data_IF_033915269475
#
_entry.id   IF_033915269475
#
_cell.length_a   1.000
_cell.length_b   1.000
_cell.length_c   1.000
_cell.angle_alpha   90.00
_cell.angle_beta   90.00
_cell.angle_gamma   90.00
#
_symmetry.space_group_name_H-M   'P 1'
#
loop_
_entity.id
_entity.type
_entity.pdbx_description
1 polymer ?
#
# COMPACT_ATOMS: atom_id res chain seq x y z
N UNK A 1 22.33 -19.73 12.34
CA UNK A 1 22.75 -19.35 13.52
C UNK A 1 22.03 -18.25 13.72
N UNK A 2 21.42 -17.94 14.71
CA UNK A 2 20.31 -16.58 15.03
C UNK A 2 21.01 -15.24 15.50
N UNK A 3 21.04 -14.47 14.16
CA UNK A 3 20.97 -13.22 14.80
C UNK A 3 20.25 -12.48 15.40
N UNK A 4 20.33 -12.21 16.80
CA UNK A 4 19.69 -11.16 17.83
C UNK A 4 19.43 -10.02 16.76
N UNK A 5 18.22 -9.74 16.43
CA UNK A 5 18.00 -8.42 15.97
C UNK A 5 18.25 -7.55 17.42
N UNK A 6 19.32 -7.01 17.41
CA UNK A 6 19.23 -5.72 17.93
C UNK A 6 18.99 -4.51 17.95
N UNK A 7 17.61 -3.74 19.06
CA UNK A 7 17.42 -2.57 18.95
C UNK A 7 17.67 -1.44 18.02
N UNK A 8 17.21 -1.10 16.47
CA UNK A 8 17.39 -0.70 15.94
C UNK A 8 17.33 1.21 16.13
N UNK A 9 18.48 1.61 15.97
CA UNK A 9 18.53 3.14 15.90
C UNK A 9 17.37 3.59 14.60
N UNK A 10 16.35 4.74 15.47
CA UNK A 10 15.10 5.36 14.65
C UNK A 10 15.87 6.07 13.18
N UNK A 11 16.23 5.47 12.22
CA UNK A 11 15.91 6.23 10.73
C UNK A 11 14.96 6.11 10.15
N UNK A 12 14.35 7.73 10.20
CA UNK A 12 13.48 8.75 9.34
C UNK A 12 12.24 8.02 9.03
N UNK A 13 11.04 8.36 9.85
CA UNK A 13 9.77 7.82 9.41
C UNK A 13 9.61 7.76 7.97
N UNK A 14 9.02 7.20 7.24
CA UNK A 14 8.25 7.22 5.90
C UNK A 14 7.51 8.34 5.50
N UNK A 15 8.24 9.15 4.67
CA UNK A 15 7.50 10.62 4.29
C UNK A 15 5.53 10.20 3.76
N UNK A 16 5.25 8.84 3.58
CA UNK A 16 3.80 8.88 2.84
C UNK A 16 3.34 7.62 4.01
N UNK A 17 3.70 8.06 5.17
CA UNK A 17 2.53 7.21 6.49
C UNK A 17 1.55 8.30 6.44
N UNK A 18 -0.17 7.66 6.49
CA UNK A 18 -1.28 8.41 6.43
C UNK A 18 -1.21 8.09 8.33
N UNK A 19 -1.27 6.81 8.55
CA UNK A 19 -1.50 6.56 10.26
C UNK A 19 -0.78 5.14 10.61
N UNK A 20 -0.57 5.23 11.79
CA UNK A 20 -0.34 3.65 12.35
C UNK A 20 -1.11 3.73 13.42
N UNK A 21 -1.74 2.10 13.75
CA UNK A 21 -2.66 2.08 14.55
C UNK A 21 -1.58 1.04 15.59
N UNK A 22 -2.32 1.32 16.74
CA UNK A 22 -1.51 1.06 17.91
C UNK A 22 -2.71 -0.18 18.05
N UNK A 23 -1.72 -1.57 18.64
CA UNK A 23 -2.92 -2.65 19.11
C UNK A 23 -3.79 -2.28 20.43
N UNK A 24 -5.08 -2.29 20.28
CA UNK A 24 -6.24 -2.31 21.07
C UNK A 24 -6.19 -3.43 22.35
N UNK A 25 -6.72 -3.03 23.69
CA UNK A 25 -6.89 -3.92 24.30
C UNK A 25 -8.82 -4.66 23.78
N UNK A 26 -9.24 -3.46 23.16
CA UNK A 26 -10.70 -4.03 22.90
C UNK A 26 -10.53 -5.00 21.95
N UNK A 27 -11.52 -5.87 22.01
CA UNK A 27 -11.46 -7.14 21.05
C UNK A 27 -12.73 -6.46 20.29
N UNK A 28 -12.57 -6.71 18.95
CA UNK A 28 -13.79 -6.30 17.80
C UNK A 28 -14.57 -7.61 18.00
N UNK A 29 -16.13 -6.93 18.03
CA UNK A 29 -17.12 -7.82 17.95
C UNK A 29 -17.83 -8.38 16.97
N UNK A 30 -17.79 -9.65 16.43
CA UNK A 30 -17.92 -10.92 15.55
C UNK A 30 -19.62 -10.01 15.69
N UNK A 31 -19.74 -10.64 13.75
CA UNK A 31 -21.32 -9.55 13.69
C UNK A 31 -21.63 -10.96 12.96
N UNK A 32 -22.98 -11.48 13.22
CA UNK A 32 -23.95 -12.58 12.66
C UNK A 32 -24.76 -12.26 11.17
N UNK A 33 -24.85 -12.88 10.43
CA UNK A 33 -25.22 -12.54 8.93
C UNK A 33 -26.47 -11.52 8.93
N UNK A 34 -27.46 -11.30 9.93
CA UNK A 34 -27.94 -10.33 9.96
C UNK A 34 -27.69 -9.11 10.17
N UNK A 35 -26.80 -8.96 10.62
CA UNK A 35 -25.84 -7.24 10.76
C UNK A 35 -25.11 -7.13 9.24
N UNK A 36 -24.26 -8.19 8.87
CA UNK A 36 -23.37 -7.90 7.90
C UNK A 36 -24.78 -7.71 6.74
N UNK A 37 -26.10 -8.12 6.84
CA UNK A 37 -27.13 -8.11 5.45
C UNK A 37 -27.22 -6.34 5.85
N UNK A 38 -27.33 -5.91 6.65
CA UNK A 38 -27.75 -4.96 7.16
C UNK A 38 -26.69 -3.80 6.75
N UNK A 39 -25.13 -3.85 6.75
CA UNK A 39 -24.13 -3.39 6.46
C UNK A 39 -23.62 -3.40 5.15
N UNK A 40 -23.72 -4.31 4.28
CA UNK A 40 -23.44 -4.32 2.85
C UNK A 40 -24.40 -4.21 2.14
N UNK A 41 -25.54 -4.12 2.87
CA UNK A 41 -27.21 -4.64 1.68
C UNK A 41 -27.84 -6.41 1.82
N UNK A 42 -28.91 -6.33 2.28
CA UNK A 42 -29.48 -7.51 1.69
C UNK A 42 -29.47 -8.31 0.33
N UNK A 43 -29.21 -7.69 -0.18
CA UNK A 43 -29.16 -8.34 -1.56
C UNK A 43 -27.88 -9.17 -2.16
N UNK A 44 -26.73 -8.31 -1.70
CA UNK A 44 -25.40 -8.12 -1.95
C UNK A 44 -24.64 -9.35 -1.19
N UNK A 45 -25.11 -9.44 0.30
CA UNK A 45 -24.86 -10.80 1.40
C UNK A 45 -24.98 -11.93 0.74
N UNK A 46 -26.71 -12.00 0.28
CA UNK A 46 -27.62 -13.03 0.14
C UNK A 46 -26.90 -13.93 -1.61
N UNK A 47 -26.62 -13.12 -1.95
CA UNK A 47 -25.75 -12.99 -3.41
C UNK A 47 -24.35 -12.97 -3.59
N UNK A 48 -23.67 -13.40 -2.34
CA UNK A 48 -22.11 -12.99 -2.35
C UNK A 48 -21.37 -14.40 -2.90
N UNK A 49 -21.67 -14.81 -4.30
CA UNK A 49 -21.07 -16.07 -5.02
C UNK A 49 -19.65 -16.17 -5.20
N UNK A 50 -18.83 -14.94 -4.99
CA UNK A 50 -17.66 -15.38 -5.08
C UNK A 50 -16.99 -16.61 -4.57
N UNK A 51 -16.43 -17.61 -5.18
CA UNK A 51 -16.17 -18.73 -4.91
C UNK A 51 -17.13 -19.39 -3.88
N UNK A 52 -18.57 -18.85 -3.36
CA UNK A 52 -19.52 -19.65 -2.63
C UNK A 52 -18.40 -19.43 -0.93
N UNK A 53 -17.81 -18.50 -1.11
CA UNK A 53 -16.84 -18.45 0.39
C UNK A 53 -17.38 -17.65 1.47
N UNK A 54 -17.76 -18.12 2.45
CA UNK A 54 -17.98 -17.09 3.34
C UNK A 54 -17.62 -16.29 3.99
N UNK A 55 -18.55 -15.44 3.98
CA UNK A 55 -17.94 -14.02 4.99
C UNK A 55 -17.95 -14.18 6.39
N UNK A 56 -17.04 -12.82 6.97
CA UNK A 56 -17.01 -13.00 8.34
C UNK A 56 -16.99 -11.38 8.53
N UNK A 57 -17.56 -11.05 9.68
CA UNK A 57 -17.52 -9.18 9.75
C UNK A 57 -17.09 -8.90 11.29
N UNK A 58 -16.28 -7.94 11.35
CA UNK A 58 -16.31 -7.44 13.07
C UNK A 58 -16.48 -6.22 12.83
N UNK A 59 -17.09 -5.71 14.49
CA UNK A 59 -17.12 -4.39 14.29
C UNK A 59 -15.90 -3.65 14.72
N UNK A 60 -15.60 -2.64 14.44
CA UNK A 60 -14.04 -1.69 14.69
C UNK A 60 -14.20 -1.32 15.67
N UNK A 61 -12.69 -1.56 16.94
CA UNK A 61 -13.11 -0.82 18.09
C UNK A 61 -13.51 0.44 18.37
N UNK A 62 -14.35 0.94 19.50
CA UNK A 62 -15.15 2.37 18.97
C UNK A 62 -13.78 3.39 19.11
N UNK A 63 -13.84 4.53 18.05
CA UNK A 63 -12.76 5.70 18.48
C UNK A 63 -11.89 5.57 17.25
N UNK A 64 -11.72 4.23 16.71
CA UNK A 64 -10.31 3.76 15.65
C UNK A 64 -10.20 4.32 14.69
N UNK A 65 -11.57 4.33 13.59
CA UNK A 65 -11.57 5.03 12.99
C UNK A 65 -11.61 6.61 12.68
N UNK A 66 -11.92 7.01 13.67
CA UNK A 66 -12.01 8.56 14.19
C UNK A 66 -10.20 8.90 14.74
N UNK A 67 -9.73 8.28 15.05
CA UNK A 67 -8.41 8.20 15.64
C UNK A 67 -7.09 7.84 14.58
N UNK A 68 -7.63 7.56 12.90
CA UNK A 68 -6.66 7.48 11.57
C UNK A 68 -7.47 8.54 10.96
N UNK A 69 -8.25 9.11 11.03
CA UNK A 69 -9.17 10.11 10.40
C UNK A 69 -10.19 9.70 9.29
N UNK A 70 -10.58 8.52 9.54
CA UNK A 70 -11.57 7.86 8.47
C UNK A 70 -13.15 7.75 9.37
N UNK A 71 -13.24 8.11 10.70
CA UNK A 71 -14.32 8.23 10.99
C UNK A 71 -15.69 9.01 10.64
N UNK A 72 -15.31 10.36 9.16
CA UNK A 72 -16.42 10.72 8.83
C UNK A 72 -16.58 10.36 7.33
N UNK A 73 -16.39 8.97 7.17
CA UNK A 73 -16.64 8.49 6.12
C UNK A 73 -18.18 8.47 5.87
N UNK A 74 -18.50 8.63 4.44
CA UNK A 74 -20.23 8.58 4.71
C UNK A 74 -20.64 6.91 4.17
N UNK A 75 -21.94 6.87 4.65
CA UNK A 75 -22.52 5.53 4.62
C UNK A 75 -22.50 4.68 3.68
N UNK A 76 -21.66 3.41 3.70
CA UNK A 76 -21.54 3.03 2.04
C UNK A 76 -20.34 3.28 1.62
N UNK A 77 -19.61 3.70 2.12
CA UNK A 77 -17.99 4.22 1.30
C UNK A 77 -17.07 3.62 2.21
N UNK A 78 -16.60 2.70 1.65
CA UNK A 78 -15.46 1.64 2.26
C UNK A 78 -14.17 1.81 2.35
N UNK A 79 -13.29 1.55 2.81
CA UNK A 79 -12.15 1.40 2.70
C UNK A 79 -11.37 0.41 2.11
N UNK A 80 -10.98 -0.20 1.30
CA UNK A 80 -10.63 -0.91 0.48
C UNK A 80 -8.58 -1.67 0.26
N UNK A 81 -8.30 -2.36 -0.22
CA UNK A 81 -6.83 -2.64 -0.28
C UNK A 81 -6.40 -2.59 1.00
N UNK A 82 -4.89 -2.06 0.62
CA UNK A 82 -4.06 -2.55 1.67
C UNK A 82 -4.03 -1.79 3.11
N UNK A 83 -5.09 -0.81 3.33
CA UNK A 83 -5.98 0.22 4.38
C UNK A 83 -6.61 -0.39 5.11
N UNK A 84 -7.53 -1.55 4.56
CA UNK A 84 -8.52 -2.38 4.68
C UNK A 84 -8.01 -3.39 5.51
N UNK A 85 -6.72 -4.29 4.49
CA UNK A 85 -6.19 -5.16 5.58
C UNK A 85 -5.39 -4.59 6.84
N UNK A 86 -4.67 -3.44 6.77
CA UNK A 86 -4.12 -2.85 8.14
C UNK A 86 -5.15 -2.97 9.12
N UNK A 87 -6.29 -2.40 9.12
CA UNK A 87 -7.54 -2.16 9.45
C UNK A 87 -8.00 -3.35 10.48
N UNK A 88 -7.96 -4.32 9.57
CA UNK A 88 -8.44 -5.66 9.51
C UNK A 88 -7.61 -6.24 10.82
N UNK A 89 -5.74 -6.43 10.40
CA UNK A 89 -5.38 -6.64 11.66
C UNK A 89 -5.30 -6.05 12.90
N UNK A 90 -5.22 -4.52 12.85
CA UNK A 90 -5.39 -4.13 14.04
C UNK A 90 -6.33 -4.55 14.73
N UNK A 91 -7.80 -4.28 14.26
CA UNK A 91 -9.06 -4.43 14.72
C UNK A 91 -9.17 -5.27 15.40
N UNK A 92 -9.02 -6.81 14.53
CA UNK A 92 -9.25 -8.00 14.82
C UNK A 92 -8.22 -8.63 15.33
N UNK A 93 -7.30 -8.87 14.87
CA UNK A 93 -5.70 -9.55 15.03
C UNK A 93 -5.42 -9.25 16.41
N UNK A 94 -5.54 -7.92 16.77
CA UNK A 94 -4.53 -6.72 17.62
C UNK A 94 -3.28 -6.82 17.20
N UNK A 95 -2.96 -6.77 16.33
CA UNK A 95 -1.44 -6.74 15.35
C UNK A 95 -1.52 -4.83 15.35
N UNK A 96 -0.42 -4.25 15.82
CA UNK A 96 0.88 -3.16 14.97
C UNK A 96 0.24 -3.37 13.75
N UNK A 97 -0.43 -2.29 13.14
CA UNK A 97 -0.57 -1.64 11.96
C UNK A 97 -0.12 -0.85 11.16
N UNK A 98 0.13 -0.49 10.30
CA UNK A 98 0.46 1.17 9.37
C UNK A 98 -0.09 1.33 8.28
N UNK A 99 -0.93 2.38 7.97
CA UNK A 99 -1.70 2.85 6.81
C UNK A 99 -0.92 4.19 5.98
N UNK A 100 -0.42 3.43 4.89
CA UNK A 100 0.25 4.07 3.88
C UNK A 100 -0.67 4.90 3.04
N UNK A 101 -1.16 4.09 2.65
CA UNK A 101 -2.69 4.75 1.33
C UNK A 101 -3.63 4.27 1.65
N UNK A 102 -4.44 5.48 1.26
CA UNK A 102 -6.12 4.96 1.54
C UNK A 102 -6.95 4.84 0.45
N UNK A 103 -6.98 3.90 0.22
CA UNK A 103 -8.07 3.41 -1.30
C UNK A 103 -9.40 3.03 -0.41
N UNK A 104 -10.45 4.01 -1.43
CA UNK A 104 -11.89 4.09 -1.30
C UNK A 104 -12.69 3.64 -2.36
N UNK A 105 -13.68 2.56 -1.99
CA UNK A 105 -14.54 2.26 -3.02
C UNK A 105 -16.26 2.66 -2.70
N UNK A 106 -16.69 2.56 -3.26
CA UNK A 106 -18.09 3.01 -3.31
C UNK A 106 -19.26 1.37 -3.41
N UNK A 107 -20.09 1.07 -1.94
CA UNK A 107 -20.56 -0.11 -2.12
C UNK A 107 -22.19 0.53 -3.29
N UNK A 108 -22.58 -0.41 -3.94
CA UNK A 108 -23.81 -0.47 -4.84
C UNK A 108 -24.60 -1.08 -3.77
N UNK A 109 -26.10 -0.16 -4.16
CA UNK A 109 -27.02 -0.26 -3.63
C UNK A 109 -26.86 0.09 -2.08
N UNK A 110 -25.62 0.18 -1.06
CA UNK A 110 -25.74 0.50 0.26
C UNK A 110 -25.15 2.35 -0.06
N UNK A 111 -24.18 2.85 -0.45
CA UNK A 111 -23.66 4.18 -0.70
C UNK A 111 -25.31 4.89 -1.53
N UNK A 112 -25.80 6.03 -0.47
CA UNK A 112 -26.32 7.10 -0.88
C UNK A 112 -25.84 7.63 -2.52
N UNK A 113 -26.96 7.93 -3.37
CA UNK A 113 -26.59 8.62 -4.95
C UNK A 113 -26.16 9.66 -4.59
N UNK A 114 -26.23 10.75 -3.31
CA UNK A 114 -25.69 12.22 -3.02
C UNK A 114 -24.28 12.20 -2.95
N UNK A 115 -23.79 11.15 -2.74
CA UNK A 115 -22.08 11.55 -1.97
C UNK A 115 -21.55 11.96 -3.10
N UNK A 116 -21.01 13.40 -3.03
CA UNK A 116 -19.47 13.71 -3.81
C UNK A 116 -18.46 12.93 -3.76
N UNK A 117 -17.87 11.80 -4.42
CA UNK A 117 -17.04 11.30 -4.83
C UNK A 117 -15.75 12.31 -5.15
N UNK A 118 -16.34 13.33 -5.86
CA UNK A 118 -15.15 13.82 -6.04
C UNK A 118 -14.16 14.74 -4.96
N UNK A 119 -15.12 15.01 -4.14
CA UNK A 119 -14.49 15.61 -2.72
C UNK A 119 -14.36 14.94 -1.99
N UNK A 120 -14.38 13.31 -1.84
CA UNK A 120 -13.65 12.07 -1.13
C UNK A 120 -12.37 12.09 -1.67
N UNK A 121 -12.38 11.77 -2.97
CA UNK A 121 -10.95 11.25 -3.87
C UNK A 121 -10.15 12.46 -3.33
N UNK A 122 -10.40 13.68 -3.48
CA UNK A 122 -9.10 14.77 -2.85
C UNK A 122 -9.24 14.83 -1.77
N UNK A 123 -10.13 14.34 -0.61
CA UNK A 123 -10.20 14.49 0.44
C UNK A 123 -8.97 13.69 1.00
N UNK A 124 -9.26 12.14 0.74
CA UNK A 124 -8.77 10.65 1.16
C UNK A 124 -7.56 10.28 -0.05
N UNK A 125 -7.78 10.45 -0.59
CA UNK A 125 -7.09 10.06 -2.31
C UNK A 125 -6.09 11.07 -3.26
N UNK A 126 -5.32 11.99 -2.29
CA UNK A 126 -5.26 13.30 -3.04
C UNK A 126 -4.20 13.10 -4.69
N UNK A 127 -3.35 11.56 -4.09
CA UNK A 127 -2.36 11.77 -5.32
C UNK A 127 -3.00 10.54 -6.06
N UNK A 128 -3.95 9.43 -5.93
CA UNK A 128 -4.51 8.80 -6.77
C UNK A 128 -5.81 9.59 -7.71
N UNK A 129 -6.34 10.70 -6.98
CA UNK A 129 -6.96 11.98 -7.40
C UNK A 129 -6.23 12.43 -8.64
N UNK A 130 -4.98 13.06 -8.25
CA UNK A 130 -3.82 14.04 -9.26
C UNK A 130 -3.89 12.82 -10.22
N UNK A 131 -4.35 11.82 -10.56
CA UNK A 131 -3.55 10.53 -11.67
C UNK A 131 -5.08 10.54 -12.72
N UNK A 132 -6.05 11.18 -11.80
CA UNK A 132 -7.62 10.72 -12.33
C UNK A 132 -8.54 9.28 -11.75
N UNK A 133 -7.40 9.09 -10.57
CA UNK A 133 -8.26 7.57 -10.70
C UNK A 133 -8.92 8.37 -8.86
N UNK A 134 -10.05 7.68 -8.77
CA UNK A 134 -11.24 8.71 -7.70
C UNK A 134 -11.61 7.06 -6.95
N UNK A 135 -13.20 7.52 -6.45
CA UNK A 135 -14.04 6.69 -5.60
C UNK A 135 -14.66 6.19 -6.47
N UNK A 136 -14.65 4.87 -6.82
CA UNK A 136 -15.46 3.93 -7.82
C UNK A 136 -16.12 2.99 -6.86
N UNK A 137 -17.58 3.00 -7.93
CA UNK A 137 -18.51 1.85 -7.31
C UNK A 137 -18.46 0.82 -7.33
N UNK A 138 -18.55 -0.02 -6.71
CA UNK A 138 -18.29 -1.86 -6.79
C UNK A 138 -19.98 -2.21 -6.04
N UNK A 139 -19.64 -3.97 -6.75
CA UNK A 139 -20.82 -4.74 -5.92
C UNK A 139 -19.85 -5.28 -4.97
N UNK A 140 -20.06 -5.54 -4.05
CA UNK A 140 -19.40 -6.53 -2.65
C UNK A 140 -18.63 -7.90 -3.57
N UNK A 141 -19.69 -8.66 -4.34
CA UNK A 141 -18.79 -10.02 -5.20
C UNK A 141 -17.79 -9.12 -6.33
N UNK A 142 -18.02 -8.47 -6.77
CA UNK A 142 -17.40 -8.04 -7.82
C UNK A 142 -16.03 -7.44 -7.40
N UNK A 143 -15.83 -6.69 -6.42
CA UNK A 143 -14.69 -6.59 -5.41
C UNK A 143 -13.87 -7.34 -5.12
N UNK A 144 -13.98 -8.65 -4.49
CA UNK A 144 -13.75 -10.02 -4.31
C UNK A 144 -13.10 -10.29 -5.45
N UNK A 145 -14.01 -10.69 -5.73
CA UNK A 145 -13.30 -11.51 -7.66
C UNK A 145 -12.42 -10.48 -8.26
N UNK A 146 -12.04 -9.50 -7.71
CA UNK A 146 -11.09 -9.13 -8.67
C UNK A 146 -9.45 -8.47 -7.51
N UNK A 147 -9.67 -9.27 -6.40
CA UNK A 147 -8.69 -8.95 -5.36
C UNK A 147 -7.51 -9.84 -6.04
N UNK A 148 -6.10 -9.60 -5.66
CA UNK A 148 -4.62 -10.25 -6.36
C UNK A 148 -4.27 -11.24 -5.35
N UNK A 149 -4.68 -10.69 -4.11
CA UNK A 149 -4.13 -12.30 -3.25
C UNK A 149 -5.60 -12.03 -2.11
N UNK A 150 -5.49 -13.38 -1.60
CA UNK A 150 -6.63 -13.35 -0.31
C UNK A 150 -6.55 -12.69 0.50
N UNK A 151 -5.50 -12.14 1.18
CA UNK A 151 -5.13 -11.17 2.24
C UNK A 151 -5.52 -9.93 1.82
N UNK A 152 -5.89 -9.48 0.86
CA UNK A 152 -6.64 -8.16 0.17
C UNK A 152 -8.08 -8.51 -0.15
N UNK A 153 -8.65 -9.89 0.89
CA UNK A 153 -10.27 -9.96 0.64
C UNK A 153 -10.82 -9.37 1.69
N UNK A 154 -10.76 -8.18 1.82
CA UNK A 154 -11.32 -7.66 3.15
C UNK A 154 -11.47 -5.98 2.90
N UNK A 155 -12.75 -5.56 2.89
CA UNK A 155 -12.77 -4.03 2.87
C UNK A 155 -13.65 -3.91 4.70
N UNK A 156 -13.24 -2.34 4.74
CA UNK A 156 -14.23 -1.93 5.72
C UNK A 156 -15.03 -0.66 5.92
N UNK A 157 -16.61 -0.90 6.02
CA UNK A 157 -17.82 -0.01 5.34
C UNK A 157 -18.59 0.53 6.65
N UNK A 158 -18.78 1.43 7.14
CA UNK A 158 -19.80 2.16 8.67
C UNK A 158 -19.06 1.74 9.67
N UNK A 159 -18.09 1.70 9.74
CA UNK A 159 -16.62 0.75 10.97
C UNK A 159 -16.94 -0.50 11.03
N UNK A 160 -17.50 -1.58 10.30
CA UNK A 160 -16.95 -3.00 10.10
C UNK A 160 -16.12 -3.06 9.02
N UNK A 161 -15.15 -4.35 9.28
CA UNK A 161 -14.32 -5.07 8.77
C UNK A 161 -15.41 -6.15 8.25
N UNK A 162 -15.40 -6.41 7.24
CA UNK A 162 -15.93 -7.13 5.74
C UNK A 162 -14.40 -8.01 5.42
N UNK A 163 -14.92 -9.50 5.49
CA UNK A 163 -13.61 -10.59 4.95
C UNK A 163 -14.06 -11.53 4.57
N UNK A 164 -13.42 -12.31 3.76
CA UNK A 164 -13.80 -13.88 3.21
C UNK A 164 -13.76 -14.72 4.47
N UNK A 165 -13.45 -15.72 4.81
CA UNK A 165 -13.26 -16.65 5.58
C UNK A 165 -11.57 -16.68 5.38
N UNK A 166 -11.04 -17.39 4.35
CA UNK A 166 -10.12 -17.24 3.75
C UNK A 166 -9.19 -16.01 4.53
N UNK A 167 -9.51 -15.32 4.25
CA UNK A 167 -8.75 -13.67 4.36
C UNK A 167 -8.35 -13.90 5.68
N UNK A 168 -9.51 -14.29 6.64
CA UNK A 168 -9.42 -14.12 7.97
C UNK A 168 -8.12 -15.21 8.44
N UNK A 169 -8.19 -16.46 7.85
CA UNK A 169 -7.37 -17.72 7.78
C UNK A 169 -5.87 -17.56 7.55
N UNK A 170 -5.82 -16.68 6.41
CA UNK A 170 -4.23 -16.45 5.63
C UNK A 170 -4.02 -15.14 6.25
N UNK A 171 -4.81 -14.23 7.27
CA UNK A 171 -4.30 -12.95 8.23
C UNK A 171 -3.63 -13.55 9.06
N UNK A 172 -4.17 -14.39 10.15
CA UNK A 172 -3.75 -15.10 11.37
C UNK A 172 -2.71 -16.03 11.14
N UNK A 173 -2.66 -16.84 9.66
CA UNK A 173 -1.72 -17.59 9.91
C UNK A 173 -0.18 -16.94 9.23
N UNK A 174 -0.30 -15.42 8.32
CA UNK A 174 0.75 -15.08 7.57
C UNK A 174 1.01 -15.55 6.64
N UNK A 175 -0.27 -16.41 5.88
CA UNK A 175 -0.07 -17.36 4.77
C UNK A 175 -0.26 -15.98 3.57
N UNK A 176 0.51 -15.89 2.23
CA UNK A 176 0.51 -15.24 1.38
C UNK A 176 0.19 -15.97 -0.09
N UNK A 177 -1.22 -15.89 -0.39
CA UNK A 177 -1.72 -16.64 -1.69
C UNK A 177 -2.42 -16.26 -2.58
N UNK A 178 -2.13 -16.33 -3.61
CA UNK A 178 -2.60 -15.48 -4.99
C UNK A 178 -4.60 -16.11 -5.01
N UNK A 179 -5.27 -15.01 -5.52
CA UNK A 179 -6.76 -15.83 -5.74
C UNK A 179 -7.03 -16.41 -7.14
N UNK A 180 -7.64 -16.63 -6.95
CA UNK A 180 -7.88 -17.78 -9.01
C UNK A 180 -8.17 -16.40 -9.69
N UNK A 181 -8.30 -15.13 -9.75
CA UNK A 181 -8.43 -14.36 -10.68
C UNK A 181 -7.28 -13.93 -11.05
N UNK A 182 -5.86 -14.25 -10.57
CA UNK A 182 -4.45 -13.88 -10.71
C UNK A 182 -3.77 -15.40 -11.43
N UNK A 183 -4.65 -16.27 -10.88
CA UNK A 183 -3.89 -17.62 -11.18
C UNK A 183 -4.70 -17.86 -12.35
N UNK A 184 -5.54 -17.51 -13.12
CA UNK A 184 -5.53 -17.96 -14.72
C UNK A 184 -4.52 -17.32 -15.57
N UNK A 185 -3.94 -18.39 -16.27
CA UNK A 185 -3.09 -18.16 -17.36
C UNK A 185 -1.45 -18.00 -17.25
N UNK A 186 -1.05 -18.55 -15.66
CA UNK A 186 0.26 -18.68 -15.86
C UNK A 186 0.61 -19.77 -15.30
N UNK A 187 1.63 -20.46 -16.44
CA UNK A 187 2.04 -21.70 -15.65
C UNK A 187 2.68 -21.71 -14.19
N UNK A 188 2.77 -20.50 -13.53
CA UNK A 188 3.65 -20.64 -12.32
C UNK A 188 3.03 -20.00 -11.54
N UNK A 189 1.32 -20.29 -11.84
CA UNK A 189 -0.21 -19.70 -10.98
C UNK A 189 -0.08 -18.43 -10.79
N UNK A 190 0.85 -17.55 -10.88
CA UNK A 190 0.77 -15.94 -11.00
C UNK A 190 1.87 -15.74 -12.06
N UNK A 191 1.29 -14.21 -12.53
CA UNK A 191 2.89 -13.36 -12.75
C UNK A 191 3.79 -12.75 -12.22
N UNK A 192 4.78 -11.89 -12.88
CA UNK A 192 5.92 -11.00 -12.20
C UNK A 192 5.47 -10.42 -10.66
N UNK A 193 4.74 -9.43 -11.74
CA UNK A 193 4.76 -8.48 -10.44
C UNK A 193 3.67 -9.07 -9.29
N UNK A 194 2.54 -9.67 -9.60
CA UNK A 194 1.92 -10.33 -8.22
C UNK A 194 2.95 -11.63 -7.14
N UNK A 195 4.26 -12.18 -8.05
CA UNK A 195 4.64 -12.83 -7.47
C UNK A 195 6.01 -11.85 -6.45
N UNK A 196 6.18 -11.07 -7.30
CA UNK A 196 7.46 -9.74 -6.45
C UNK A 196 6.51 -9.16 -5.41
N UNK A 197 6.04 -8.95 -5.34
CA UNK A 197 4.58 -8.20 -4.24
C UNK A 197 4.44 -9.46 -3.07
N UNK A 198 4.13 -10.45 -3.35
CA UNK A 198 3.90 -11.63 -2.92
C UNK A 198 4.69 -12.19 -1.65
N UNK A 199 6.18 -11.96 -2.20
CA UNK A 199 7.42 -12.52 -1.61
C UNK A 199 8.12 -11.57 -0.84
N UNK A 200 7.71 -9.99 -1.23
CA UNK A 200 8.28 -9.01 -0.28
C UNK A 200 6.90 -8.93 1.05
N UNK A 201 5.74 -9.06 1.00
CA UNK A 201 4.88 -9.64 2.03
C UNK A 201 5.20 -10.65 2.84
N UNK A 202 5.52 -11.42 2.50
CA UNK A 202 5.98 -13.34 3.29
C UNK A 202 7.43 -12.78 3.83
N UNK A 203 8.31 -11.52 3.15
CA UNK A 203 9.33 -11.03 4.10
C UNK A 203 9.16 -10.02 5.01
N UNK A 204 8.33 -9.69 4.90
CA UNK A 204 7.62 -8.59 5.73
C UNK A 204 7.13 -9.19 6.84
N UNK A 205 6.06 -9.86 6.76
CA UNK A 205 5.08 -10.64 7.98
C UNK A 205 6.27 -11.63 8.57
N UNK A 206 7.92 -12.38 8.21
CA UNK A 206 8.51 -12.58 8.32
C UNK A 206 9.45 -12.01 9.41
N UNK A 207 9.65 -10.93 9.13
CA UNK A 207 10.08 -9.48 10.03
C UNK A 207 9.42 -9.19 11.32
N UNK A 208 8.14 -9.23 11.32
CA UNK A 208 7.17 -8.24 11.92
C UNK A 208 6.98 -9.05 13.13
N UNK A 209 6.31 -10.88 12.31
CA UNK A 209 5.87 -11.57 13.21
C UNK A 209 6.04 -13.24 13.46
N UNK A 210 7.65 -13.13 12.77
CA UNK A 210 8.17 -14.38 13.20
C UNK A 210 8.18 -15.46 12.29
N UNK A 211 6.57 -15.09 11.20
CA UNK A 211 6.05 -16.30 10.25
C UNK A 211 5.94 -15.44 9.13
N UNK A 212 6.28 -16.36 7.76
CA UNK A 212 5.44 -15.53 6.37
C UNK A 212 6.02 -16.30 5.64
N UNK A 213 4.78 -16.58 4.93
CA UNK A 213 5.19 -18.16 3.42
C UNK A 213 4.25 -17.46 2.15
N UNK A 214 4.62 -18.01 1.64
CA UNK A 214 3.85 -18.00 0.20
C UNK A 214 3.63 -19.46 -0.37
N UNK A 215 2.29 -19.40 -0.51
CA UNK A 215 1.48 -20.56 -1.33
C UNK A 215 0.81 -20.70 -2.68
N UNK A 216 0.62 -21.69 -3.32
CA UNK A 216 -0.22 -21.71 -4.67
C UNK A 216 0.41 -20.77 -5.61
N UNK A 217 1.90 -20.63 -5.91
CA UNK A 217 2.26 -20.51 -6.77
C UNK A 217 4.24 -20.50 -6.84
N UNK A 218 4.94 -20.46 -7.97
CA UNK A 218 6.20 -20.43 -7.71
C UNK A 218 6.63 -18.96 -8.52
N UNK A 219 7.97 -18.85 -8.35
CA UNK A 219 8.34 -17.67 -9.06
C UNK A 219 8.82 -18.02 -10.32
N UNK A 220 8.33 -17.13 -11.12
CA UNK A 220 8.66 -17.01 -12.68
C UNK A 220 9.65 -16.95 -12.96
N UNK A 221 10.58 -17.25 -13.80
CA UNK A 221 12.12 -16.94 -13.70
C UNK A 221 12.63 -15.90 -14.65
N UNK A 222 11.60 -15.09 -15.06
CA UNK A 222 11.62 -13.93 -15.42
C UNK A 222 11.00 -12.74 -14.94
N UNK A 223 11.45 -12.05 -13.84
CA UNK A 223 10.11 -11.31 -13.56
C UNK A 223 10.43 -9.55 -14.19
N UNK A 224 11.49 -9.87 -14.68
CA UNK A 224 11.64 -8.23 -15.50
C UNK A 224 11.84 -7.11 -14.41
N UNK A 225 12.77 -6.47 -14.81
CA UNK A 225 13.74 -5.20 -14.11
C UNK A 225 12.36 -4.01 -13.44
N UNK A 226 11.54 -3.68 -14.18
CA UNK A 226 10.08 -3.18 -13.66
C UNK A 226 9.84 -3.39 -12.52
N UNK A 227 9.28 -4.64 -12.63
CA UNK A 227 8.48 -5.44 -11.34
C UNK A 227 9.57 -5.42 -10.61
N UNK A 228 10.60 -5.58 -10.24
CA UNK A 228 11.42 -5.85 -9.29
C UNK A 228 11.79 -4.75 -8.67
N UNK A 229 11.91 -3.55 -9.42
CA UNK A 229 12.41 -2.02 -9.22
C UNK A 229 11.02 -1.68 -8.57
N UNK A 230 9.78 -1.87 -8.81
CA UNK A 230 8.28 -1.27 -8.39
C UNK A 230 8.35 -1.97 -6.58
N UNK A 231 8.67 -3.45 -6.76
CA UNK A 231 8.90 -3.69 -5.03
C UNK A 231 9.92 -3.37 -4.61
N UNK A 232 11.16 -3.67 -5.01
CA UNK A 232 12.05 -2.60 -3.86
C UNK A 232 12.11 -1.11 -3.55
N UNK A 233 11.00 -0.50 -4.64
CA UNK A 233 10.63 0.57 -3.90
C UNK A 233 10.15 0.70 -2.84
N UNK A 234 8.80 -0.52 -2.71
CA UNK A 234 8.15 -0.39 -1.68
C UNK A 234 8.96 -1.51 -0.18
N UNK A 235 10.10 -2.17 -0.70
CA UNK A 235 11.06 -2.59 0.42
C UNK A 235 11.38 -1.66 1.19
N UNK A 236 12.07 -0.14 0.39
CA UNK A 236 12.79 0.66 0.54
C UNK A 236 12.10 1.58 1.96
N UNK A 237 10.96 1.11 1.70
CA UNK A 237 9.68 1.94 2.96
C UNK A 237 9.75 1.18 4.22
N UNK A 238 10.24 0.05 4.02
CA UNK A 238 10.81 -0.88 5.22
C UNK A 238 12.24 -1.08 5.75
N UNK A 239 12.99 -0.14 4.87
CA UNK A 239 14.60 -0.23 5.43
C UNK A 239 15.12 -1.24 4.87
N UNK A 240 16.71 -1.09 4.60
CA UNK A 240 17.32 -1.94 3.98
C UNK A 240 17.48 -3.35 4.58
N UNK A 241 17.01 -3.21 5.71
CA UNK A 241 16.91 -4.89 6.27
C UNK A 241 15.67 -5.71 5.31
N UNK A 242 14.59 -5.32 5.84
CA UNK A 242 13.54 -6.16 4.45
C UNK A 242 14.31 -5.42 2.70
N UNK A 243 14.55 -4.96 2.57
CA UNK A 243 14.79 -4.62 0.91
C UNK A 243 16.11 -5.60 0.87
N UNK A 244 16.87 -5.83 1.73
CA UNK A 244 18.47 -7.02 1.58
C UNK A 244 17.32 -8.70 1.59
N UNK A 245 16.64 -9.39 2.51
CA UNK A 245 15.91 -9.99 2.95
C UNK A 245 14.29 -10.04 1.50
N UNK A 246 14.27 -9.45 1.26
CA UNK A 246 13.68 -9.56 -0.27
C UNK A 246 14.21 -9.96 -1.12
N UNK A 247 15.70 -9.22 -1.55
CA UNK A 247 16.49 -9.65 -2.90
C UNK A 247 17.00 -10.90 -2.25
N UNK A 248 17.63 -11.26 -1.18
CA UNK A 248 18.06 -12.90 -1.05
C UNK A 248 16.58 -13.81 -1.35
N UNK A 249 15.30 -13.45 -1.14
CA UNK A 249 13.97 -14.30 -1.20
C UNK A 249 13.72 -14.55 -2.70
N UNK A 250 14.42 -13.72 -3.43
CA UNK A 250 14.13 -13.60 -4.65
C UNK A 250 15.49 -13.99 -5.73
N UNK A 251 16.37 -14.64 -4.77
CA UNK A 251 17.49 -14.93 -5.62
C UNK A 251 19.04 -14.52 -5.66
N UNK A 252 19.56 -12.79 -4.75
CA UNK A 252 20.34 -11.98 -5.16
C UNK A 252 21.01 -12.64 -3.28
N UNK A 253 22.09 -12.55 -3.52
CA UNK A 253 23.29 -12.81 -2.21
C UNK A 253 24.76 -11.83 -1.75
N UNK A 254 24.81 -11.62 -0.76
CA UNK A 254 25.75 -10.66 -0.11
C UNK A 254 25.52 -9.57 -0.22
N UNK A 255 24.20 -8.94 -0.73
CA UNK A 255 23.39 -7.56 -0.75
C UNK A 255 24.05 -6.72 0.10
N UNK A 256 24.81 -6.02 0.36
CA UNK A 256 25.16 -4.89 1.16
C UNK A 256 24.43 -3.68 0.99
N UNK A 257 24.12 -2.59 1.78
CA UNK A 257 23.51 -1.56 1.30
C UNK A 257 23.78 -0.75 0.16
N UNK A 258 25.14 -0.35 -0.20
CA UNK A 258 25.56 0.13 -0.80
C UNK A 258 25.37 -0.90 -2.57
N UNK A 259 25.82 -2.04 -2.30
CA UNK A 259 25.19 -3.15 -3.48
C UNK A 259 23.72 -2.79 -3.79
N UNK A 260 23.03 -3.05 -3.26
CA UNK A 260 21.33 -2.90 -3.03
C UNK A 260 21.63 -1.30 -3.71
N UNK A 261 21.57 -0.21 -3.47
CA UNK A 261 21.40 1.05 -4.00
C UNK A 261 22.09 0.99 -5.31
N UNK A 262 23.22 0.45 -5.85
CA UNK A 262 23.91 0.23 -6.83
C UNK A 262 22.68 -0.40 -7.85
N UNK A 263 22.50 -1.79 -7.52
CA UNK A 263 21.55 -2.56 -7.85
C UNK A 263 20.05 -2.10 -8.03
N UNK A 264 19.18 -1.00 -7.53
CA UNK A 264 18.50 -0.48 -7.66
C UNK A 264 18.67 0.81 -8.88
N UNK A 265 19.68 1.54 -8.78
CA UNK A 265 20.30 2.38 -9.95
C UNK A 265 20.06 1.49 -11.34
N UNK A 266 20.84 0.88 -11.35
CA UNK A 266 20.73 0.04 -12.70
C UNK A 266 19.32 -0.58 -12.97
N UNK A 267 18.46 -0.89 -12.06
CA UNK A 267 16.93 -1.58 -12.62
C UNK A 267 16.14 -0.18 -12.57
N UNK A 268 16.55 0.84 -12.23
CA UNK A 268 15.95 2.06 -12.37
C UNK A 268 16.18 2.88 -14.11
N UNK A 269 17.45 2.50 -14.99
CA UNK A 269 18.28 2.66 -15.64
C UNK A 269 17.64 1.88 -16.84
N UNK A 270 17.43 0.81 -16.78
CA UNK A 270 16.98 -0.19 -17.45
C UNK A 270 15.23 -0.32 -17.84
N UNK A 271 14.30 0.60 -16.76
CA UNK A 271 13.02 0.23 -17.07
C UNK A 271 12.21 1.60 -16.40
N UNK A 272 13.54 2.68 -16.74
CA UNK A 272 12.79 3.82 -16.40
C UNK A 272 11.97 4.40 -15.31
N UNK A 273 11.99 3.37 -14.47
CA UNK A 273 11.46 3.52 -13.30
C UNK A 273 12.19 4.65 -12.31
N UNK A 274 11.45 5.32 -11.18
CA UNK A 274 11.73 6.15 -10.61
C UNK A 274 11.29 5.89 -8.98
N UNK A 275 12.47 5.53 -8.26
CA UNK A 275 12.40 5.33 -6.76
C UNK A 275 11.72 6.29 -6.26
N UNK A 276 10.94 6.24 -5.21
CA UNK A 276 10.31 7.56 -4.29
C UNK A 276 9.45 6.88 -2.99
N UNK A 277 9.38 7.33 -2.23
CA UNK A 277 8.86 7.42 -0.96
C UNK A 277 9.46 7.17 0.28
N UNK A 278 10.85 7.54 0.04
CA UNK A 278 11.62 7.01 1.36
C UNK A 278 13.33 7.79 1.06
N UNK A 279 13.48 7.53 2.22
CA UNK A 279 15.13 8.38 1.88
C UNK A 279 16.35 7.16 0.81
N UNK A 280 16.03 5.95 1.58
CA UNK A 280 16.84 4.42 0.62
C UNK A 280 16.18 5.35 -1.25
N UNK A 281 15.32 5.58 -1.48
CA UNK A 281 14.91 6.04 -2.73
C UNK A 281 16.00 7.20 -3.36
N UNK A 282 15.73 8.56 -2.45
CA UNK A 282 16.38 9.78 -2.94
C UNK A 282 17.60 9.28 -2.77
N UNK A 283 18.19 8.38 -2.07
CA UNK A 283 19.86 8.01 -2.21
C UNK A 283 20.19 7.07 -3.84
N UNK A 284 19.18 6.15 -4.46
CA UNK A 284 19.05 6.13 -5.63
C UNK A 284 18.97 7.11 -6.38
N UNK A 285 18.00 7.88 -6.45
CA UNK A 285 18.28 8.88 -7.44
C UNK A 285 19.28 10.28 -7.60
N UNK A 286 20.19 10.31 -6.48
CA UNK A 286 21.34 10.97 -6.05
C UNK A 286 22.46 10.98 -7.10
N UNK A 287 22.17 12.02 -7.57
CA UNK A 287 23.51 12.12 -9.19
C UNK A 287 22.71 11.60 -10.56
N UNK A 288 21.49 10.75 -10.10
CA UNK A 288 21.06 10.48 -11.54
C UNK A 288 20.28 11.72 -12.37
N UNK A 289 20.40 11.65 -13.69
CA UNK A 289 19.60 12.97 -14.17
C UNK A 289 18.18 11.58 -14.43
N UNK A 290 17.37 12.31 -13.81
CA UNK A 290 15.86 12.01 -14.10
C UNK A 290 15.92 12.52 -15.71
N UNK A 291 15.76 11.01 -16.22
CA UNK A 291 15.92 11.16 -17.83
C UNK A 291 16.11 11.82 -18.78
N UNK A 292 16.79 11.76 -19.82
CA UNK A 292 17.70 12.29 -20.68
C UNK A 292 16.16 13.16 -21.52
N UNK A 293 15.15 14.19 -21.01
CA UNK A 293 14.45 15.25 -21.98
C UNK A 293 15.31 16.50 -20.94
N UNK A 294 15.37 17.26 -21.72
CA UNK A 294 15.84 18.89 -21.55
C UNK A 294 13.91 19.17 -21.56
N UNK A 295 13.62 19.42 -20.61
CA UNK A 295 12.44 20.20 -20.28
C UNK A 295 12.84 21.85 -20.69
N UNK A 296 12.26 22.14 -22.07
CA UNK A 296 12.60 23.55 -22.02
C UNK A 296 11.41 24.47 -21.48
N UNK A 297 12.11 25.46 -21.48
CA UNK A 297 11.16 26.63 -20.25
C UNK A 297 9.76 26.31 -20.90
N UNK A 298 9.49 26.33 -22.57
CA UNK A 298 8.28 26.29 -22.89
C UNK A 298 7.20 24.87 -22.22
N UNK A 299 7.56 24.00 -21.64
CA UNK A 299 7.04 23.01 -21.03
C UNK A 299 6.54 23.31 -19.53
N UNK A 300 6.86 24.47 -18.84
CA UNK A 300 6.20 25.27 -17.53
C UNK A 300 5.75 26.40 -17.87
N UNK A 301 5.35 26.82 -19.50
CA UNK A 301 4.59 28.07 -20.06
C UNK A 301 3.01 28.06 -19.07
N UNK A 302 2.78 26.91 -18.61
CA UNK A 302 0.94 26.55 -17.79
C UNK A 302 1.36 26.16 -16.78
N UNK A 303 2.38 26.38 -15.74
CA UNK A 303 2.03 25.97 -14.04
C UNK A 303 1.73 27.69 -13.73
N UNK A 304 0.95 27.13 -12.20
CA UNK A 304 1.06 28.05 -11.78
C UNK A 304 2.11 29.12 -10.73
N UNK A 305 1.95 30.05 -10.62
CA UNK A 305 3.42 30.41 -10.02
C UNK A 305 4.13 30.27 -8.95
N UNK A 306 2.84 29.68 -8.68
CA UNK A 306 3.67 28.80 -6.65
C UNK A 306 4.02 28.04 -6.65
N UNK A 307 4.21 26.88 -7.98
CA UNK A 307 4.88 25.72 -8.70
C UNK A 307 6.09 26.01 -9.51
N UNK A 308 6.20 27.45 -10.17
CA UNK A 308 7.57 27.77 -10.59
C UNK A 308 8.67 28.17 -9.86
N UNK A 309 7.93 28.96 -8.14
CA UNK A 309 9.03 28.78 -7.61
C UNK A 309 9.63 27.59 -6.96
N UNK A 310 9.00 27.00 -6.48
CA UNK A 310 9.83 25.30 -6.20
C UNK A 310 11.06 24.99 -7.18
N UNK A 311 10.70 24.83 -8.52
CA UNK A 311 11.09 23.97 -9.55
C UNK A 311 12.67 25.35 -9.62
N UNK A 312 12.32 26.31 -9.89
CA UNK A 312 13.13 27.08 -9.81
C UNK A 312 14.45 27.44 -8.44
N UNK A 313 13.88 27.17 -7.39
CA UNK A 313 14.17 26.92 -6.24
C UNK A 313 15.16 25.76 -5.96
N UNK A 314 14.51 24.77 -6.85
CA UNK A 314 15.58 23.03 -7.11
C UNK A 314 16.65 23.24 -8.19
N UNK A 315 16.36 24.09 -9.41
CA UNK A 315 17.41 24.85 -9.92
C UNK A 315 17.83 25.18 -9.58
N UNK A 316 18.39 26.10 -9.06
CA UNK A 316 19.05 27.14 -8.59
C UNK A 316 20.21 26.25 -7.08
N UNK A 317 19.42 25.70 -6.47
CA UNK A 317 20.43 24.58 -5.39
C UNK A 317 21.09 23.63 -6.39
N UNK A 318 20.99 23.29 -6.89
CA UNK A 318 21.83 22.67 -7.87
C UNK A 318 23.22 22.93 -8.27
N UNK A 319 23.33 24.55 -7.93
CA UNK A 319 25.05 25.36 -8.60
C UNK A 319 25.59 25.90 -7.30
N UNK A 320 24.46 25.91 -6.20
CA UNK A 320 25.41 26.28 -4.95
C UNK A 320 25.41 25.49 -3.90
N UNK A 321 25.87 24.71 -3.97
CA UNK A 321 26.17 23.77 -2.65
C UNK A 321 27.21 24.57 -1.62
N UNK A 322 26.91 26.08 -1.52
CA UNK A 322 27.73 26.44 -0.21
C UNK A 322 26.89 27.75 0.66
N UNK A 323 26.14 27.00 1.71
CA UNK A 323 25.67 28.12 2.63
C UNK A 323 24.68 29.02 2.70
N UNK A 324 23.87 28.21 3.37
CA UNK A 324 22.57 29.28 4.25
C UNK A 324 22.55 28.25 5.67
N UNK A 325 22.57 29.58 6.83
CA UNK A 325 22.54 29.27 8.37
C UNK A 325 21.25 28.63 8.73
N UNK A 326 21.21 28.02 9.81
CA UNK A 326 19.47 27.50 10.22
C UNK A 326 19.08 28.67 10.86
N UNK A 327 17.37 29.16 10.40
CA UNK A 327 16.59 29.95 10.59
C UNK A 327 15.73 30.96 9.99
N UNK A 328 15.16 29.97 8.29
CA UNK A 328 14.29 31.14 7.41
C UNK A 328 13.25 30.68 7.51
N UNK A 329 12.14 31.58 8.18
CA UNK A 329 10.46 30.44 7.97
C UNK A 329 9.92 31.16 6.17
N UNK A 330 8.93 30.21 5.84
CA UNK A 330 8.57 30.47 4.52
C UNK A 330 7.46 31.20 4.57
N UNK A 331 6.83 31.73 5.29
CA UNK A 331 5.44 32.48 5.29
C UNK A 331 5.78 33.86 4.90
N UNK A 332 6.09 34.33 3.54
CA UNK A 332 5.86 35.54 2.89
C UNK A 332 6.69 35.15 1.19
N UNK A 333 5.47 34.41 0.78
CA UNK A 333 5.80 34.58 -1.00
C UNK A 333 4.91 34.10 -1.49
#
# INVERSE_FOLDING_TARGET
MYHKLETLPIYMKSRDLYATIEPTAVEAVELGDKEIDDVIGQEAHQKCQYEDMPLCAYRVPQGMMEQIGLGDLPKGVAVVGGSARALFQAAVLGEKASIRDVDLAALAGVTPDDIDFDQLGKKYMPDDYRHGHGVQETEVDAYFATRDLTVNEVFVVDGVVVATERCLGDLREKIIRPTEYESEGWSTGIGPRISMKAKLFSVIYQSEYGKGSCEGFTMPSDCGEFNEALALNKAFQYGFDISRAFLEEVGYSDMSDDKIVEHAKYLADESDFEFRGSAIADLVNQGRRLTGRYYEDDDFADLPPSELAYERAIKMMGECACRMPPGVDIAEY
#
